data_IF_413576991977
#
_entry.id   IF_413576991977
#
_cell.length_a   1.000
_cell.length_b   1.000
_cell.length_c   1.000
_cell.angle_alpha   90.00
_cell.angle_beta   90.00
_cell.angle_gamma   90.00
#
_symmetry.space_group_name_H-M   'P 1'
#
loop_
_entity.id
_entity.type
_entity.pdbx_description
1 polymer ?
#
# COMPACT_ATOMS: atom_id res chain seq x y z
N UNK A 1 -17.75 1.16 -11.49
CA UNK A 1 -19.04 2.06 -11.02
C UNK A 1 -19.31 2.06 -9.40
N UNK A 2 -18.61 1.12 -8.50
CA UNK A 2 -19.14 1.87 -7.29
C UNK A 2 -18.28 3.26 -7.15
N UNK A 3 -17.24 3.66 -7.11
CA UNK A 3 -16.63 4.73 -6.93
C UNK A 3 -17.37 5.60 -7.29
N UNK A 4 -18.05 6.10 -8.56
CA UNK A 4 -18.59 7.02 -8.95
C UNK A 4 -19.80 6.83 -8.10
N UNK A 5 -20.61 6.15 -7.72
CA UNK A 5 -21.79 6.02 -6.89
C UNK A 5 -21.48 7.08 -5.59
N UNK A 6 -19.93 6.02 -5.31
CA UNK A 6 -19.50 6.99 -3.64
C UNK A 6 -19.65 8.42 -3.79
N UNK A 7 -18.67 8.91 -4.86
CA UNK A 7 -18.56 10.36 -5.25
C UNK A 7 -19.68 11.26 -5.55
N UNK A 8 -20.83 10.44 -5.86
CA UNK A 8 -21.86 11.38 -6.36
C UNK A 8 -23.03 11.45 -5.19
N UNK A 9 -23.39 10.28 -4.43
CA UNK A 9 -23.91 10.79 -3.06
C UNK A 9 -23.29 11.17 -2.10
N UNK A 10 -21.99 10.99 -2.03
CA UNK A 10 -21.33 11.87 -0.99
C UNK A 10 -21.14 13.68 -1.49
N UNK A 11 -21.10 14.11 -2.15
CA UNK A 11 -21.34 14.79 -3.43
C UNK A 11 -22.55 16.00 -2.51
N UNK A 12 -23.47 14.76 -3.56
CA UNK A 12 -25.53 14.94 -2.63
C UNK A 12 -26.03 15.10 -1.33
N UNK A 13 -24.68 14.81 -0.46
CA UNK A 13 -25.04 14.87 0.89
C UNK A 13 -23.74 15.68 1.85
N UNK A 14 -23.19 16.66 1.00
CA UNK A 14 -22.73 17.47 1.30
C UNK A 14 -21.40 17.10 2.01
N UNK A 15 -21.09 16.27 2.10
CA UNK A 15 -19.31 15.44 2.39
C UNK A 15 -18.56 16.04 2.61
N UNK A 16 -17.78 16.52 3.47
CA UNK A 16 -16.32 17.22 3.65
C UNK A 16 -15.16 17.74 2.27
N UNK A 17 -15.18 15.83 2.14
CA UNK A 17 -14.18 15.55 1.31
C UNK A 17 -14.54 13.25 0.97
N UNK A 18 -13.51 13.63 -0.03
CA UNK A 18 -13.53 12.33 0.29
C UNK A 18 -12.34 11.39 0.12
N UNK A 19 -11.52 10.51 1.14
CA UNK A 19 -10.25 9.88 0.61
C UNK A 19 -10.49 8.41 0.08
N UNK A 20 -9.75 8.25 -1.23
CA UNK A 20 -9.25 7.64 -1.89
C UNK A 20 -8.98 6.48 -1.90
N UNK A 21 -8.65 5.08 -1.16
CA UNK A 21 -7.84 3.91 -1.03
C UNK A 21 -6.80 3.68 -2.92
N UNK A 22 -5.98 3.60 -3.08
CA UNK A 22 -5.63 3.43 -4.17
C UNK A 22 -4.63 2.60 -3.69
N UNK A 23 -3.78 2.25 -4.94
CA UNK A 23 -2.45 1.49 -4.78
C UNK A 23 -1.49 1.36 -5.63
N UNK A 24 -0.11 1.45 -4.78
CA UNK A 24 1.22 1.39 -5.87
C UNK A 24 1.44 0.75 -6.87
N UNK A 25 0.31 -0.89 -7.40
CA UNK A 25 0.17 -1.04 -8.50
C UNK A 25 0.03 -0.27 -9.40
N UNK A 26 -0.24 0.53 -9.51
CA UNK A 26 -0.33 1.87 -10.77
C UNK A 26 0.58 2.13 -11.53
N UNK A 27 2.11 1.93 -10.96
CA UNK A 27 3.02 2.17 -11.05
C UNK A 27 3.43 1.58 -12.07
N UNK A 28 3.43 -0.22 -11.93
CA UNK A 28 3.77 -1.10 -12.81
C UNK A 28 5.33 -1.60 -13.09
N UNK A 29 5.61 -1.62 -14.39
CA UNK A 29 6.55 -1.27 -14.72
C UNK A 29 7.99 -0.17 -14.39
N UNK A 30 7.56 0.91 -14.14
CA UNK A 30 7.96 2.20 -14.10
C UNK A 30 9.08 1.70 -12.81
N UNK A 31 10.39 2.98 -13.54
CA UNK A 31 11.94 2.65 -12.41
C UNK A 31 11.59 3.61 -11.32
N UNK A 32 11.94 2.88 -9.81
CA UNK A 32 11.85 3.30 -8.60
C UNK A 32 13.17 4.46 -8.61
N UNK A 33 12.92 5.48 -7.41
CA UNK A 33 11.44 5.59 -6.64
C UNK A 33 10.42 6.13 -7.26
N UNK A 34 9.48 5.45 -6.93
CA UNK A 34 8.24 5.60 -7.80
C UNK A 34 7.33 6.72 -7.39
N UNK A 35 7.13 7.78 -7.82
CA UNK A 35 7.14 9.42 -7.77
C UNK A 35 5.62 9.74 -8.38
N UNK A 36 4.83 10.20 -8.05
CA UNK A 36 3.14 10.52 -8.15
C UNK A 36 3.05 10.87 -9.63
N UNK A 37 4.25 11.18 -10.24
CA UNK A 37 4.13 12.24 -11.79
C UNK A 37 4.50 11.21 -12.69
N UNK A 38 5.01 10.04 -11.86
CA UNK A 38 5.36 8.79 -13.58
C UNK A 38 3.92 8.16 -13.84
N UNK A 39 4.01 8.29 -15.42
CA UNK A 39 2.89 7.53 -15.67
C UNK A 39 2.14 6.10 -15.53
N UNK A 40 1.03 6.10 -15.57
CA UNK A 40 0.26 5.34 -15.16
C UNK A 40 0.57 4.28 -15.66
N UNK A 41 0.87 2.36 -15.32
CA UNK A 41 1.12 1.76 -15.81
C UNK A 41 1.02 -0.09 -15.00
N UNK A 42 -0.36 -0.31 -15.84
CA UNK A 42 -1.08 -1.23 -15.19
C UNK A 42 -1.13 -2.37 -15.75
N UNK A 43 -0.55 -3.08 -15.10
CA UNK A 43 -0.17 -4.64 -15.34
C UNK A 43 -1.16 -5.92 -15.21
N UNK A 44 -2.96 -5.64 -14.22
CA UNK A 44 -3.29 -6.35 -13.77
C UNK A 44 -4.68 -5.70 -13.80
N UNK A 45 -5.74 -6.26 -14.02
CA UNK A 45 -7.28 -5.55 -14.09
C UNK A 45 -7.34 -5.12 -12.56
N UNK A 46 -7.04 -5.20 -11.72
CA UNK A 46 -7.23 -4.62 -10.28
C UNK A 46 -6.46 -2.97 -10.23
N UNK A 47 -5.12 -3.00 -10.72
CA UNK A 47 -4.56 -1.96 -10.65
C UNK A 47 -5.42 -0.97 -11.96
N UNK A 48 -6.02 -1.48 -12.99
CA UNK A 48 -6.71 -0.56 -13.81
C UNK A 48 -8.07 -0.42 -13.20
N UNK A 49 -8.73 -0.62 -12.55
CA UNK A 49 -9.90 -0.57 -11.56
C UNK A 49 -9.33 0.38 -10.70
N UNK A 50 -8.02 0.13 -9.75
CA UNK A 50 -7.93 1.61 -9.08
C UNK A 50 -7.45 2.80 -9.65
N UNK A 51 -6.83 2.60 -10.71
CA UNK A 51 -6.48 4.31 -11.67
C UNK A 51 -7.43 4.32 -12.18
N UNK A 52 -8.56 3.67 -12.14
CA UNK A 52 -10.24 4.28 -12.69
C UNK A 52 -10.71 5.21 -11.70
N UNK A 53 -10.82 4.34 -10.79
CA UNK A 53 -11.20 5.44 -9.42
C UNK A 53 -10.24 6.74 -9.02
N UNK A 54 -9.06 6.59 -9.18
CA UNK A 54 -8.22 7.80 -9.07
C UNK A 54 -8.80 9.19 -10.28
N UNK A 55 -9.28 9.03 -11.38
CA UNK A 55 -9.29 9.39 -12.06
C UNK A 55 -10.70 10.25 -12.04
N UNK A 56 -11.63 9.17 -11.49
CA UNK A 56 -12.92 9.69 -11.20
C UNK A 56 -13.05 11.00 -10.16
N UNK A 57 -12.04 10.61 -8.94
CA UNK A 57 -11.92 11.12 -7.96
C UNK A 57 -11.06 12.63 -8.28
N UNK A 58 -10.36 12.87 -9.79
CA UNK A 58 -9.47 14.07 -9.62
C UNK A 58 -10.20 14.45 -10.83
N UNK A 59 -11.26 13.98 -11.47
CA UNK A 59 -12.54 14.74 -12.20
C UNK A 59 -13.85 15.16 -11.43
N UNK A 60 -13.94 14.26 -9.98
CA UNK A 60 -14.80 15.43 -9.39
C UNK A 60 -14.35 16.51 -8.76
N UNK A 61 -13.25 16.65 -8.37
CA UNK A 61 -12.81 17.96 -7.55
C UNK A 61 -12.43 18.79 -8.65
N UNK A 62 -11.82 18.58 -10.01
CA UNK A 62 -11.88 19.88 -11.13
C UNK A 62 -13.68 19.95 -11.49
N UNK A 63 -14.45 19.13 -12.09
CA UNK A 63 -15.64 19.36 -12.32
C UNK A 63 -16.38 20.50 -11.73
N UNK A 64 -16.56 19.78 -10.07
CA UNK A 64 -17.25 19.90 -8.92
C UNK A 64 -16.71 20.21 -7.89
N UNK A 65 -15.61 21.21 -8.02
CA UNK A 65 -14.89 21.67 -6.72
C UNK A 65 -15.23 20.55 -5.54
N UNK A 66 -15.44 19.26 -5.53
CA UNK A 66 -15.45 18.75 -4.51
C UNK A 66 -14.26 17.39 -4.24
N UNK A 67 -13.97 18.12 -3.09
CA UNK A 67 -12.42 17.50 -2.36
C UNK A 67 -12.13 16.32 -2.39
N UNK A 68 -11.46 16.16 -2.95
CA UNK A 68 -11.05 14.73 -2.70
C UNK A 68 -9.41 14.11 -2.81
N UNK A 69 -9.06 13.67 -1.91
CA UNK A 69 -7.35 13.15 -1.55
C UNK A 69 -7.66 11.44 -2.18
N UNK A 70 -6.24 11.12 -2.89
CA UNK A 70 -6.23 9.85 -3.24
C UNK A 70 -4.83 9.34 -2.62
N UNK A 71 -4.75 8.34 -2.10
CA UNK A 71 -3.53 7.65 -1.53
C UNK A 71 -3.56 6.40 -1.89
N UNK A 72 -2.14 6.27 -2.42
CA UNK A 72 -1.41 5.12 -3.58
C UNK A 72 -0.54 4.32 -1.70
N UNK A 73 -1.40 3.45 -1.97
CA UNK A 73 -0.85 2.08 -0.27
C UNK A 73 0.60 1.56 -1.02
N UNK A 74 1.30 1.60 -0.76
CA UNK A 74 2.49 0.38 -0.67
C UNK A 74 2.38 -0.85 -0.08
N UNK A 75 2.78 -1.54 0.07
CA UNK A 75 2.65 -3.19 0.23
C UNK A 75 2.47 -2.91 2.15
N UNK A 76 0.81 -2.83 2.04
CA UNK A 76 0.21 -2.81 3.48
C UNK A 76 0.56 -4.23 4.50
N UNK A 77 0.94 -4.32 5.60
CA UNK A 77 1.47 -4.57 6.55
C UNK A 77 0.61 -4.65 8.05
N UNK A 78 0.37 -5.36 9.24
CA UNK A 78 -0.08 -5.10 9.95
C UNK A 78 -1.07 -6.05 11.27
N UNK A 79 -1.36 -6.02 12.30
CA UNK A 79 -2.15 -6.91 13.00
C UNK A 79 -3.54 -7.31 11.94
N UNK A 80 -3.87 -7.97 12.73
CA UNK A 80 -5.24 -8.54 12.27
C UNK A 80 -5.26 -8.39 9.94
N UNK A 81 -3.85 -8.90 9.51
CA UNK A 81 -3.73 -8.86 8.31
C UNK A 81 -4.09 -10.56 7.60
N UNK A 82 -4.51 -10.69 6.34
CA UNK A 82 -5.00 -11.62 5.87
C UNK A 82 -3.80 -13.00 6.00
N UNK A 83 -3.93 -13.91 6.45
CA UNK A 83 -2.52 -15.16 6.67
C UNK A 83 -3.04 -16.62 5.41
N UNK A 84 -3.97 -16.52 4.65
CA UNK A 84 -4.56 -17.56 3.53
C UNK A 84 -5.77 -16.44 2.90
N UNK A 85 -5.63 -17.27 1.26
CA UNK A 85 -6.25 -17.10 0.64
C UNK A 85 -5.46 -16.43 -0.34
N UNK A 86 -5.66 -16.13 -1.71
CA UNK A 86 -5.13 -15.60 -3.12
C UNK A 86 -4.97 -14.38 -2.91
N UNK A 87 -5.40 -13.51 -1.92
CA UNK A 87 -4.61 -12.01 -1.34
C UNK A 87 -4.10 -12.04 -0.60
N UNK A 88 -3.65 -12.94 0.46
CA UNK A 88 -2.98 -12.78 1.28
C UNK A 88 -1.73 -12.28 1.20
N UNK A 89 -0.90 -11.00 1.84
CA UNK A 89 -0.12 -10.26 1.86
C UNK A 89 1.33 -11.28 2.05
N UNK A 90 2.34 -11.61 1.50
CA UNK A 90 3.48 -12.41 1.94
C UNK A 90 3.52 -12.63 3.52
N UNK A 91 4.12 -11.59 4.88
CA UNK A 91 4.44 -11.84 5.82
C UNK A 91 2.89 -12.24 6.57
N UNK A 92 1.51 -12.17 6.24
CA UNK A 92 0.69 -13.07 6.96
C UNK A 92 0.91 -14.90 6.35
N UNK A 93 1.07 -14.74 5.04
CA UNK A 93 1.42 -16.73 4.82
C UNK A 93 2.83 -16.73 5.43
N UNK A 94 4.14 -16.01 5.64
CA UNK A 94 5.11 -16.44 6.43
C UNK A 94 4.97 -16.64 7.81
N UNK A 95 4.11 -15.77 8.25
CA UNK A 95 3.81 -16.27 10.06
C UNK A 95 3.29 -17.02 9.95
N UNK A 96 1.95 -17.17 9.11
CA UNK A 96 1.29 -18.37 9.26
C UNK A 96 2.12 -20.04 9.49
N UNK A 97 3.09 -19.59 8.25
CA UNK A 97 3.48 -21.41 7.69
C UNK A 97 4.63 -21.50 8.98
N UNK A 98 5.69 -20.05 9.31
CA UNK A 98 5.69 -20.44 10.84
C UNK A 98 5.67 -20.97 12.42
N UNK A 99 3.93 -20.91 11.98
CA UNK A 99 3.45 -20.74 13.55
C UNK A 99 3.09 -22.31 13.50
N UNK A 100 2.27 -22.65 12.05
CA UNK A 100 2.63 -23.81 11.72
C UNK A 100 3.56 -25.36 11.71
N UNK A 101 4.93 -24.57 12.08
CA UNK A 101 6.19 -24.91 11.82
C UNK A 101 6.50 -25.75 10.14
N UNK A 102 6.08 -25.08 9.91
CA UNK A 102 6.04 -25.39 8.02
C UNK A 102 7.00 -24.82 7.58
N UNK A 103 7.90 -24.68 6.45
CA UNK A 103 8.85 -23.93 5.56
C UNK A 103 8.13 -22.93 5.12
N UNK A 104 8.55 -21.48 5.25
CA UNK A 104 8.57 -20.43 4.76
C UNK A 104 8.54 -20.95 2.85
N UNK A 105 7.07 -20.37 2.27
CA UNK A 105 7.03 -20.01 0.78
C UNK A 105 7.96 -19.14 -0.04
N UNK A 106 8.77 -19.49 -0.90
CA UNK A 106 9.69 -17.63 -1.39
C UNK A 106 9.01 -17.90 -3.05
N UNK A 107 8.54 -17.48 -3.51
CA UNK A 107 8.04 -16.87 -4.75
C UNK A 107 9.69 -16.82 -5.83
N UNK A 108 9.70 -17.69 -6.50
CA UNK A 108 10.86 -17.45 -7.54
C UNK A 108 12.53 -17.25 -6.72
N UNK A 109 12.99 -16.28 -6.97
CA UNK A 109 14.45 -16.10 -6.68
C UNK A 109 14.39 -15.70 -4.82
N UNK A 110 13.21 -14.65 -4.30
CA UNK A 110 12.77 -14.43 -3.59
C UNK A 110 13.58 -12.59 -3.37
N UNK A 111 13.98 -12.14 -4.75
CA UNK A 111 14.85 -11.15 -4.79
C UNK A 111 13.97 -10.23 -5.05
N UNK A 112 12.84 -10.32 -5.36
CA UNK A 112 11.82 -8.98 -5.50
C UNK A 112 11.74 -8.38 -4.35
N UNK A 113 11.87 -7.13 -4.46
CA UNK A 113 12.22 -5.70 -3.34
C UNK A 113 10.66 -4.95 -3.45
N UNK A 114 9.99 -4.95 -2.21
CA UNK A 114 8.90 -4.02 -1.66
C UNK A 114 9.05 -3.19 -0.73
N UNK A 115 8.68 -1.74 -0.45
CA UNK A 115 8.32 -1.23 -0.13
C UNK A 115 6.79 -1.61 1.09
N UNK A 116 7.26 -2.24 2.47
CA UNK A 116 6.06 -2.34 3.45
C UNK A 116 5.82 -0.93 4.21
N UNK A 117 4.30 -0.83 4.45
CA UNK A 117 4.06 0.44 5.15
C UNK A 117 2.86 -0.23 6.22
N UNK A 118 3.22 0.12 7.59
CA UNK A 118 2.40 -0.35 8.70
C UNK A 118 1.16 -0.01 8.47
N UNK A 119 0.46 -1.12 8.82
CA UNK A 119 -1.50 -0.14 8.99
C UNK A 119 -1.89 0.83 9.70
N UNK A 120 -1.16 1.03 10.98
CA UNK A 120 -1.45 2.61 11.77
C UNK A 120 -0.64 3.49 10.87
N UNK A 121 0.04 3.42 10.31
CA UNK A 121 1.05 4.01 9.42
C UNK A 121 -0.18 4.99 8.26
N UNK A 122 -0.77 3.70 7.63
CA UNK A 122 -1.66 4.36 6.71
C UNK A 122 -2.65 4.69 6.94
N UNK A 123 -3.17 4.42 8.41
CA UNK A 123 -4.54 4.92 9.16
C UNK A 123 -4.06 6.53 9.82
N UNK A 124 -2.81 6.76 9.87
CA UNK A 124 -2.66 7.93 10.17
C UNK A 124 -2.42 9.06 9.35
N UNK A 125 -2.20 8.58 7.72
CA UNK A 125 -2.31 8.97 6.68
C UNK A 125 -3.76 9.51 6.60
N UNK A 126 -4.90 8.34 6.90
CA UNK A 126 -5.84 8.77 5.97
C UNK A 126 -6.44 9.91 6.84
N UNK A 127 -6.49 9.77 8.49
CA UNK A 127 -6.43 10.70 9.20
C UNK A 127 -6.17 12.32 9.11
N UNK A 128 -4.84 11.85 9.01
CA UNK A 128 -4.29 13.76 8.69
C UNK A 128 -4.59 14.20 7.39
N UNK A 129 -5.06 13.32 5.73
CA UNK A 129 -6.14 13.94 4.99
C UNK A 129 -7.33 14.04 5.16
N UNK A 130 -7.90 13.47 6.20
CA UNK A 130 -9.18 13.49 6.46
C UNK A 130 -9.79 15.05 7.29
N UNK A 131 -8.73 15.14 8.05
CA UNK A 131 -8.79 16.45 8.87
C UNK A 131 -7.68 17.90 8.54
N UNK A 132 -6.94 17.30 8.22
CA UNK A 132 -6.25 18.21 7.24
C UNK A 132 -7.01 19.69 6.38
N UNK A 133 -6.21 20.72 6.25
CA UNK A 133 -6.66 21.59 5.56
C UNK A 133 -5.94 21.99 4.29
N UNK A 134 -5.35 21.17 3.62
CA UNK A 134 -4.54 21.78 2.20
C UNK A 134 -5.21 23.12 1.78
N UNK A 135 -3.76 23.78 1.04
CA UNK A 135 -4.51 24.29 -0.16
C UNK A 135 -5.10 24.11 -0.93
N UNK A 136 -5.76 24.30 -2.08
CA UNK A 136 -7.30 23.81 -2.56
C UNK A 136 -6.63 23.12 -4.27
N UNK A 137 -5.29 23.67 -4.29
CA UNK A 137 -4.84 23.11 -5.56
C UNK A 137 -4.10 21.36 -5.07
N UNK A 138 -4.56 21.27 -3.66
CA UNK A 138 -4.04 19.98 -3.36
C UNK A 138 -4.41 18.70 -3.79
N UNK A 139 -6.03 19.02 -3.62
CA UNK A 139 -7.24 18.44 -3.83
C UNK A 139 -7.60 17.68 -5.04
N UNK A 140 -8.04 16.80 -5.10
CA UNK A 140 -7.59 16.08 -6.83
C UNK A 140 -6.61 14.95 -7.36
N UNK A 141 -5.48 14.98 -5.96
CA UNK A 141 -4.15 14.77 -6.00
C UNK A 141 -3.93 13.52 -5.73
N UNK A 142 -3.02 12.96 -6.28
CA UNK A 142 -2.64 11.77 -5.38
C UNK A 142 -0.97 11.77 -4.87
N UNK A 143 -1.04 10.98 -4.09
CA UNK A 143 0.31 10.43 -2.76
C UNK A 143 0.62 9.39 -2.12
N UNK A 144 1.40 9.06 -2.23
CA UNK A 144 2.57 8.08 -1.93
C UNK A 144 1.89 8.04 -0.54
N UNK A 145 1.60 7.08 0.07
CA UNK A 145 2.10 6.02 0.99
C UNK A 145 2.54 4.94 1.39
N UNK A 146 4.09 5.18 1.99
CA UNK A 146 5.26 3.87 1.79
C UNK A 146 6.33 4.66 2.90
N UNK A 147 7.02 3.14 3.04
CA UNK A 147 8.44 4.10 3.86
C UNK A 147 9.34 4.70 3.19
N UNK A 148 9.39 5.06 1.77
CA UNK A 148 11.24 4.72 0.99
C UNK A 148 12.02 3.92 1.36
N UNK A 149 12.04 2.66 1.92
CA UNK A 149 12.58 1.36 2.24
C UNK A 149 11.58 0.55 1.60
N UNK A 150 12.89 -0.11 1.16
CA UNK A 150 12.26 -1.59 0.77
C UNK A 150 13.46 -3.27 1.01
N UNK A 151 12.47 -3.98 1.17
CA UNK A 151 13.00 -5.23 1.35
C UNK A 151 12.91 -6.16 0.28
N UNK A 152 13.78 -7.49 0.51
CA UNK A 152 13.74 -8.52 -0.71
C UNK A 152 12.64 -9.55 0.41
N UNK A 153 11.77 -10.59 -0.63
CA UNK A 153 10.93 -11.63 0.26
C UNK A 153 12.01 -12.13 0.91
N UNK A 154 13.01 -12.72 0.25
CA UNK A 154 14.09 -13.12 1.06
C UNK A 154 14.69 -12.63 2.41
N UNK A 155 14.71 -11.28 2.48
CA UNK A 155 15.53 -10.89 3.61
C UNK A 155 14.14 -10.44 4.60
N UNK A 156 12.74 -10.78 4.08
CA UNK A 156 11.28 -10.59 4.85
C UNK A 156 11.46 -12.32 5.75
N UNK A 157 12.20 -13.34 4.57
CA UNK A 157 11.56 -14.65 4.76
C UNK A 157 12.97 -15.17 6.37
N UNK A 158 14.11 -14.24 5.62
CA UNK A 158 15.30 -14.59 6.98
C UNK A 158 15.19 -13.75 8.80
N UNK A 159 14.19 -12.93 7.94
CA UNK A 159 14.07 -12.68 9.45
C UNK A 159 12.90 -12.85 10.48
N UNK A 160 12.00 -13.94 9.63
CA UNK A 160 10.51 -14.79 10.46
C UNK A 160 11.12 -16.18 10.79
N UNK A 161 12.28 -16.89 9.71
CA UNK A 161 12.43 -18.10 9.69
C UNK A 161 13.84 -18.86 8.88
N UNK A 162 14.35 -19.58 9.57
CA UNK A 162 15.51 -19.77 8.82
C UNK A 162 15.07 -21.51 8.09
N UNK A 163 14.14 -21.75 8.20
CA UNK A 163 13.01 -22.98 7.44
C UNK A 163 12.59 -22.62 5.98
N UNK A 164 13.48 -22.93 5.01
CA UNK A 164 12.51 -21.91 3.72
C UNK A 164 12.99 -23.03 2.38
N UNK A 165 11.25 -22.53 1.60
CA UNK A 165 11.69 -23.60 0.58
C UNK A 165 11.39 -22.48 -0.99
N UNK A 166 11.14 -22.75 -2.01
CA UNK A 166 10.88 -21.84 -3.40
C UNK A 166 10.35 -22.67 -4.19
N UNK A 167 9.93 -21.63 -4.67
CA UNK A 167 8.16 -21.86 -5.56
C UNK A 167 8.86 -21.51 -6.70
N UNK A 168 8.04 -22.38 -7.95
CA UNK A 168 8.48 -21.83 -9.35
C UNK A 168 7.86 -19.66 -9.42
N UNK A 169 8.66 -18.71 -10.71
CA UNK A 169 7.80 -17.73 -10.19
C UNK A 169 6.73 -17.41 -11.08
N UNK A 170 6.09 -15.96 -10.72
CA UNK A 170 4.86 -15.90 -10.90
C UNK A 170 5.26 -14.81 -12.33
N UNK A 171 4.35 -14.94 -13.42
CA UNK A 171 4.41 -13.57 -14.19
C UNK A 171 3.47 -12.69 -13.84
N UNK A 172 3.88 -11.69 -14.26
CA UNK A 172 2.96 -10.07 -14.01
C UNK A 172 3.14 -9.64 -12.79
N UNK A 173 4.71 -9.77 -12.59
CA UNK A 173 4.84 -8.80 -11.07
C UNK A 173 6.15 -7.77 -11.24
N UNK A 174 5.69 -6.47 -10.85
CA UNK A 174 6.98 -5.80 -10.73
C UNK A 174 8.17 -6.36 -10.27
N UNK A 175 9.57 -5.78 -10.49
CA UNK A 175 10.18 -6.66 -9.94
C UNK A 175 11.06 -6.00 -8.48
N UNK A 176 10.13 -4.65 -8.30
CA UNK A 176 10.78 -3.81 -7.23
C UNK A 176 10.07 -2.64 -7.05
N UNK A 177 9.11 -2.86 -5.76
CA UNK A 177 8.70 -1.46 -5.43
C UNK A 177 9.23 -0.55 -4.50
N UNK A 178 9.28 1.05 -4.31
CA UNK A 178 9.88 1.82 -4.18
C UNK A 178 9.24 3.40 -3.73
N UNK A 179 9.04 3.79 -2.58
CA UNK A 179 8.00 4.75 -2.74
C UNK A 179 9.01 6.45 -2.67
N UNK A 180 8.64 7.18 -3.28
CA UNK A 180 9.07 8.73 -2.49
C UNK A 180 7.82 9.43 -1.98
N UNK A 181 7.89 9.60 -0.82
CA UNK A 181 7.18 10.64 0.09
C UNK A 181 7.02 11.62 0.67
N UNK A 182 7.93 12.39 -0.01
CA UNK A 182 8.12 13.63 0.29
C UNK A 182 6.92 15.16 -0.13
N UNK A 183 5.69 14.50 -1.27
CA UNK A 183 4.94 14.75 -1.93
C UNK A 183 3.46 15.04 -0.20
N UNK A 184 3.38 13.62 -0.17
CA UNK A 184 2.61 13.62 1.20
C UNK A 184 3.44 14.15 2.51
N UNK A 185 4.14 13.87 2.96
CA UNK A 185 5.27 15.15 3.68
C UNK A 185 5.04 16.20 3.43
N UNK A 186 5.40 16.82 2.46
CA UNK A 186 5.69 18.57 2.45
C UNK A 186 3.68 18.75 2.54
N UNK A 187 2.91 18.21 2.25
CA UNK A 187 1.19 19.62 1.95
C UNK A 187 1.06 18.59 3.30
N UNK A 188 0.84 17.41 3.80
CA UNK A 188 0.26 16.94 5.37
C UNK A 188 1.16 16.70 6.45
N UNK A 189 2.09 16.56 6.30
CA UNK A 189 3.46 16.66 7.22
C UNK A 189 3.38 15.13 7.53
N UNK A 190 2.57 14.29 6.78
CA UNK A 190 2.40 12.81 7.14
C UNK A 190 4.23 11.95 6.79
N UNK A 191 4.40 11.01 8.13
CA UNK A 191 5.44 10.29 7.56
C UNK A 191 5.21 9.09 9.03
N UNK A 192 6.02 7.80 8.11
CA UNK A 192 5.66 5.91 8.40
C UNK A 192 6.85 6.47 10.01
N UNK A 193 5.98 5.55 10.92
CA UNK A 193 6.61 5.61 12.14
C UNK A 193 7.24 3.84 12.70
N UNK A 194 6.62 3.10 12.12
CA UNK A 194 6.81 2.16 12.65
C UNK A 194 7.66 1.66 11.60
N UNK A 195 9.00 0.87 12.16
CA UNK A 195 9.82 0.45 11.86
C UNK A 195 9.86 -1.55 10.84
N UNK A 196 9.78 -2.02 10.45
CA UNK A 196 9.19 -3.16 9.95
C UNK A 196 10.22 -4.49 10.76
N UNK A 197 11.86 -4.27 10.96
CA UNK A 197 11.99 -5.26 11.64
C UNK A 197 11.90 -5.23 13.16
N UNK A 198 11.04 -4.06 13.33
CA UNK A 198 10.99 -4.01 15.36
C UNK A 198 9.82 -4.81 15.41
N UNK A 199 8.60 -4.34 14.23
CA UNK A 199 7.54 -5.16 14.43
C UNK A 199 7.36 -6.70 14.22
N UNK A 200 8.32 -6.60 13.11
CA UNK A 200 8.35 -8.10 12.76
C UNK A 200 9.01 -9.38 14.08
N UNK A 201 10.05 -8.54 15.01
CA UNK A 201 10.78 -9.39 16.31
C UNK A 201 9.82 -9.05 17.58
N UNK A 202 8.45 -8.15 17.43
CA UNK A 202 7.56 -8.31 18.69
C UNK A 202 6.32 -8.82 18.55
N UNK A 203 5.84 -8.90 16.94
CA UNK A 203 4.77 -9.67 16.52
C UNK A 203 5.43 -11.35 16.81
N UNK A 204 6.56 -11.90 16.98
CA UNK A 204 7.25 -12.99 16.50
C UNK A 204 7.25 -13.14 18.37
N UNK A 205 7.20 -12.69 19.35
CA UNK A 205 7.17 -12.35 20.59
C UNK A 205 5.45 -12.98 21.64
N UNK A 206 4.41 -12.25 20.74
CA UNK A 206 3.17 -12.49 21.40
C UNK A 206 2.68 -13.33 21.12
N UNK A 207 2.75 -14.58 19.68
CA UNK A 207 2.92 -15.84 19.64
C UNK A 207 3.00 -16.83 19.82
N UNK A 208 4.39 -16.85 20.84
CA UNK A 208 5.08 -17.85 21.78
C UNK A 208 4.53 -17.54 23.28
N UNK A 209 3.60 -16.74 23.67
CA UNK A 209 3.66 -16.48 24.99
C UNK A 209 1.20 -16.49 25.03
N UNK A 210 1.35 -17.14 23.46
CA UNK A 210 -0.38 -17.62 24.15
C UNK A 210 -0.72 -19.23 23.40
#
# INVERSE_FOLDING_TARGET
>A
MGTATVLQCSREANVKRVIYSSTSSGYGLNEPPNVETQPDDCLNPYSVSKIGGEKLCKMYTDLYEFPTVILRYFNAYGDRQAESGQYAPVMGIFFRQRDAGEELTIVGDGEQRRDFVHVSDIVNANIMCAIGNPDEEYYGQVYNVGTGINYSVKEIADMISDKQTYLPPRVGEARVSLSNCDKIKKVFGWEPKVKLEDWIKEYGKEQVTA
#
